data_IF_080371811532
#
_entry.id   IF_080371811532
#
_cell.length_a   1.000
_cell.length_b   1.000
_cell.length_c   1.000
_cell.angle_alpha   90.00
_cell.angle_beta   90.00
_cell.angle_gamma   90.00
#
_symmetry.space_group_name_H-M   'P 1'
#
loop_
_entity.id
_entity.type
_entity.pdbx_description
1 polymer ?
#
# COMPACT_ATOMS: atom_id res chain seq x y z
N UNK A 1 0.52 14.47 -42.77
CA UNK A 1 1.47 13.56 -42.27
C UNK A 1 1.92 13.73 -40.85
N UNK A 2 1.60 13.95 -39.70
CA UNK A 2 1.77 14.08 -38.40
C UNK A 2 2.93 12.89 -37.78
N UNK A 3 3.80 13.44 -37.48
CA UNK A 3 4.81 12.75 -36.30
C UNK A 3 4.23 12.27 -35.23
N UNK A 4 4.11 11.25 -34.65
CA UNK A 4 3.54 10.99 -33.17
C UNK A 4 4.20 10.89 -32.14
N UNK A 5 3.79 11.13 -31.03
CA UNK A 5 4.86 11.19 -29.83
C UNK A 5 5.47 9.86 -29.59
N UNK A 6 5.13 9.03 -30.23
CA UNK A 6 5.51 7.54 -30.41
C UNK A 6 6.54 7.38 -31.30
N UNK A 7 6.56 8.03 -32.14
CA UNK A 7 7.51 8.14 -33.36
C UNK A 7 9.01 8.80 -32.74
N UNK A 8 8.60 9.87 -31.82
CA UNK A 8 9.79 10.51 -31.53
C UNK A 8 10.68 9.65 -30.42
N UNK A 9 9.70 9.07 -29.77
CA UNK A 9 10.43 8.31 -28.62
C UNK A 9 11.15 6.95 -28.78
N UNK A 10 10.80 6.34 -29.98
CA UNK A 10 11.56 5.36 -30.83
C UNK A 10 13.05 6.16 -31.30
N UNK A 11 13.31 7.09 -31.72
CA UNK A 11 14.92 7.35 -31.58
C UNK A 11 16.02 7.92 -30.71
N UNK A 12 14.76 7.73 -29.59
CA UNK A 12 15.66 7.95 -28.56
C UNK A 12 15.59 6.55 -27.33
N UNK A 13 15.41 5.67 -28.03
CA UNK A 13 15.25 4.12 -27.14
C UNK A 13 16.55 3.50 -27.62
N UNK A 14 17.23 2.48 -27.16
CA UNK A 14 18.22 1.65 -27.56
C UNK A 14 17.01 0.40 -27.86
N UNK A 15 17.72 -0.33 -28.99
CA UNK A 15 17.02 -1.34 -29.08
C UNK A 15 17.50 -2.95 -28.70
N UNK A 16 18.12 -2.73 -27.83
CA UNK A 16 18.51 -3.84 -27.17
C UNK A 16 18.31 -3.51 -26.01
N UNK A 17 18.06 -3.07 -24.83
CA UNK A 17 17.29 -3.21 -23.56
C UNK A 17 16.06 -2.32 -23.57
N UNK A 18 15.35 -2.01 -24.28
CA UNK A 18 14.02 -1.03 -24.55
C UNK A 18 13.99 -0.36 -23.84
N UNK A 19 15.31 0.51 -23.13
CA UNK A 19 15.09 1.63 -22.56
C UNK A 19 15.84 2.89 -23.50
N UNK A 20 15.47 3.98 -22.58
CA UNK A 20 16.32 5.26 -23.36
C UNK A 20 17.45 5.11 -23.34
N UNK A 21 18.29 5.52 -24.01
CA UNK A 21 19.75 5.98 -24.53
C UNK A 21 20.50 6.04 -23.21
N UNK A 22 21.47 5.56 -22.97
CA UNK A 22 22.67 6.33 -21.72
C UNK A 22 24.07 5.69 -22.41
N UNK A 23 24.69 7.08 -22.32
CA UNK A 23 25.93 6.97 -22.93
C UNK A 23 25.82 6.53 -24.36
N UNK A 24 25.49 7.85 -25.36
CA UNK A 24 24.74 7.24 -26.46
C UNK A 24 26.01 6.50 -27.50
N UNK A 25 25.58 6.12 -28.35
CA UNK A 25 26.66 5.66 -29.47
C UNK A 25 25.69 5.45 -30.59
N UNK A 26 26.59 6.03 -31.55
CA UNK A 26 26.09 6.08 -33.01
C UNK A 26 26.98 4.50 -33.69
N UNK A 27 26.38 3.91 -34.72
CA UNK A 27 26.64 3.09 -35.58
C UNK A 27 27.18 3.91 -37.03
N UNK A 28 28.32 3.66 -37.59
CA UNK A 28 29.08 4.48 -38.39
C UNK A 28 28.16 3.60 -39.58
N UNK A 29 27.88 2.35 -39.38
CA UNK A 29 27.20 1.92 -40.75
C UNK A 29 26.01 2.22 -40.81
N UNK A 30 24.78 2.42 -40.29
CA UNK A 30 23.77 2.69 -39.98
C UNK A 30 22.95 3.83 -39.35
N UNK A 31 23.64 4.40 -38.50
CA UNK A 31 23.67 5.60 -38.03
C UNK A 31 22.56 5.11 -37.15
N UNK A 32 22.08 3.99 -36.62
CA UNK A 32 21.24 3.87 -35.66
C UNK A 32 22.49 3.94 -33.95
N UNK A 33 21.45 4.51 -32.92
CA UNK A 33 21.62 5.06 -31.88
C UNK A 33 21.68 3.06 -31.12
N UNK A 34 23.05 3.27 -29.88
CA UNK A 34 22.93 2.39 -28.54
C UNK A 34 23.21 3.10 -27.40
N UNK A 35 22.85 2.42 -26.44
CA UNK A 35 23.65 2.38 -24.82
C UNK A 35 24.95 1.97 -25.59
N UNK A 36 26.11 2.38 -24.82
CA UNK A 36 27.36 1.90 -25.13
C UNK A 36 27.48 0.88 -24.60
N UNK A 37 27.26 0.16 -23.08
CA UNK A 37 27.37 -0.49 -22.55
C UNK A 37 26.42 -1.98 -23.39
N UNK A 38 25.25 -1.74 -24.02
CA UNK A 38 24.82 -2.44 -24.84
C UNK A 38 25.32 -3.19 -25.96
N UNK A 39 25.54 -1.66 -26.93
CA UNK A 39 26.51 -1.98 -28.06
C UNK A 39 27.92 -3.38 -27.95
N UNK A 40 28.31 -2.31 -26.63
CA UNK A 40 29.53 -3.09 -26.30
C UNK A 40 29.71 -4.96 -25.86
N UNK A 41 28.66 -4.92 -25.15
CA UNK A 41 28.18 -6.02 -24.41
C UNK A 41 27.95 -7.23 -25.81
N UNK A 42 26.76 -6.49 -26.76
CA UNK A 42 26.74 -7.07 -28.32
C UNK A 42 27.94 -7.62 -29.07
N UNK A 43 28.25 -6.68 -29.11
CA UNK A 43 29.83 -6.74 -30.02
C UNK A 43 31.15 -7.55 -29.62
N UNK A 44 30.87 -8.22 -28.22
CA UNK A 44 31.87 -8.92 -27.66
C UNK A 44 31.02 -10.54 -27.83
N UNK A 45 30.38 -10.77 -28.24
CA UNK A 45 29.35 -11.78 -28.76
C UNK A 45 29.88 -12.22 -29.99
N UNK A 46 29.91 -13.69 -30.48
CA UNK A 46 30.67 -14.51 -31.88
C UNK A 46 30.28 -13.81 -32.94
N UNK A 47 29.03 -13.38 -33.02
CA UNK A 47 28.50 -12.38 -34.26
C UNK A 47 29.00 -11.33 -34.80
N UNK A 48 29.88 -10.47 -34.27
CA UNK A 48 30.29 -9.37 -34.18
C UNK A 48 29.64 -8.19 -35.30
N UNK A 49 28.65 -8.32 -35.09
CA UNK A 49 27.74 -7.45 -36.28
C UNK A 49 26.91 -6.53 -35.75
N UNK A 50 26.87 -5.73 -36.79
CA UNK A 50 25.67 -4.23 -36.10
C UNK A 50 24.38 -5.25 -35.73
N UNK A 51 23.50 -4.88 -34.49
CA UNK A 51 22.38 -5.31 -33.95
C UNK A 51 21.06 -4.66 -35.22
N UNK A 52 21.45 -3.82 -35.80
CA UNK A 52 20.38 -3.30 -36.88
C UNK A 52 20.41 -3.58 -38.33
N UNK A 53 21.65 -3.44 -38.92
CA UNK A 53 21.92 -3.90 -40.48
C UNK A 53 22.69 -4.92 -40.59
N UNK A 54 22.79 -5.49 -39.71
CA UNK A 54 23.86 -7.03 -39.79
C UNK A 54 25.35 -6.65 -40.50
N UNK A 55 26.30 -5.66 -40.60
CA UNK A 55 27.26 -5.27 -40.95
C UNK A 55 28.36 -5.70 -40.11
N UNK A 56 29.26 -6.31 -41.04
CA UNK A 56 30.81 -7.07 -40.01
C UNK A 56 31.70 -5.86 -39.89
N UNK A 57 31.79 -5.15 -40.53
CA UNK A 57 32.98 -4.02 -40.25
C UNK A 57 32.67 -3.01 -39.20
N UNK A 58 31.42 -3.04 -38.39
CA UNK A 58 31.55 -2.34 -37.01
C UNK A 58 32.21 -2.80 -35.70
N UNK A 59 33.23 -2.08 -35.08
CA UNK A 59 34.04 -2.04 -34.32
C UNK A 59 34.01 -1.58 -33.11
N UNK A 60 33.94 -1.50 -32.14
CA UNK A 60 33.86 -0.97 -30.59
C UNK A 60 34.31 0.06 -30.32
N UNK A 61 35.91 0.70 -31.16
CA UNK A 61 36.67 1.62 -31.43
C UNK A 61 35.86 2.71 -32.34
N UNK A 62 34.83 2.07 -33.85
CA UNK A 62 34.10 3.02 -34.38
C UNK A 62 33.10 3.68 -34.12
N UNK A 63 32.64 3.18 -32.89
CA UNK A 63 31.54 3.81 -31.98
C UNK A 63 31.75 5.46 -32.30
N UNK A 64 30.61 6.40 -32.44
CA UNK A 64 30.61 7.53 -32.38
C UNK A 64 30.12 7.85 -31.20
N UNK A 65 30.16 8.84 -30.49
CA UNK A 65 29.48 9.33 -29.62
C UNK A 65 28.70 10.59 -30.38
N UNK A 66 27.36 10.68 -29.68
CA UNK A 66 26.26 11.07 -30.10
C UNK A 66 26.30 12.17 -29.40
N UNK A 67 26.58 13.52 -28.55
CA UNK A 67 26.59 14.21 -27.65
C UNK A 67 25.02 14.90 -27.69
N UNK A 68 24.86 15.35 -28.80
CA UNK A 68 23.52 16.16 -29.51
C UNK A 68 22.53 15.01 -28.28
N UNK A 69 21.89 13.78 -29.19
CA UNK A 69 21.30 13.09 -28.33
C UNK A 69 21.59 12.59 -27.21
N UNK A 70 22.81 12.78 -26.55
CA UNK A 70 22.84 12.43 -24.91
C UNK A 70 22.07 13.68 -24.49
N UNK A 71 22.51 14.28 -24.69
CA UNK A 71 22.23 15.95 -23.81
C UNK A 71 20.81 15.86 -23.76
N UNK A 72 20.03 15.97 -25.26
CA UNK A 72 18.67 15.76 -25.23
C UNK A 72 17.73 14.94 -23.94
N UNK A 73 18.20 13.40 -24.13
CA UNK A 73 18.15 12.03 -22.89
C UNK A 73 18.59 12.64 -22.04
N UNK A 74 19.90 12.77 -21.65
CA UNK A 74 19.76 13.81 -20.11
C UNK A 74 18.69 14.70 -19.61
N UNK A 75 18.00 15.64 -20.47
CA UNK A 75 17.39 16.32 -20.07
C UNK A 75 16.11 16.74 -19.86
N UNK A 76 15.48 14.91 -20.30
CA UNK A 76 13.91 14.32 -20.30
C UNK A 76 13.99 14.11 -19.11
N UNK A 77 12.76 14.97 -18.76
CA UNK A 77 11.68 15.22 -16.92
C UNK A 77 10.97 14.01 -16.97
N UNK A 78 10.81 13.30 -15.69
CA UNK A 78 10.61 12.22 -15.14
C UNK A 78 9.97 12.80 -14.10
N UNK A 79 8.59 12.32 -14.04
CA UNK A 79 8.31 12.11 -12.21
C UNK A 79 8.99 11.23 -11.50
N UNK A 80 9.52 11.48 -9.99
CA UNK A 80 10.19 10.43 -9.01
C UNK A 80 9.16 9.23 -9.01
N UNK A 81 9.67 8.26 -9.10
CA UNK A 81 9.04 6.75 -8.85
C UNK A 81 8.30 6.82 -7.55
N UNK A 82 8.97 7.90 -6.69
CA UNK A 82 8.13 7.80 -5.05
C UNK A 82 7.14 9.28 -5.17
N UNK A 83 6.25 9.58 -6.23
CA UNK A 83 5.41 10.34 -6.35
C UNK A 83 3.82 9.78 -5.65
N UNK A 84 4.18 8.67 -5.94
CA UNK A 84 2.37 8.23 -4.87
C UNK A 84 2.76 8.32 -3.32
N UNK A 85 4.27 8.16 -2.83
CA UNK A 85 4.77 8.05 -1.51
C UNK A 85 4.86 10.15 -1.34
N UNK A 86 4.80 10.95 -2.11
CA UNK A 86 4.29 12.32 -1.84
C UNK A 86 5.66 13.10 -2.53
N UNK A 87 6.34 12.18 -3.52
CA UNK A 87 7.48 13.33 -4.11
C UNK A 87 6.80 14.06 -5.38
N UNK A 88 7.51 15.41 -5.26
CA UNK A 88 6.16 15.90 -6.50
C UNK A 88 7.53 16.39 -7.15
N UNK A 89 9.03 15.83 -6.96
CA UNK A 89 9.61 16.38 -7.88
C UNK A 89 9.76 15.49 -9.72
N UNK A 90 10.18 16.48 -10.45
CA UNK A 90 10.30 16.54 -11.81
C UNK A 90 11.63 16.31 -11.85
N UNK A 91 12.24 15.47 -12.63
CA UNK A 91 14.06 14.68 -12.19
C UNK A 91 14.30 14.48 -14.10
N UNK A 92 15.25 15.46 -14.04
CA UNK A 92 16.34 14.94 -15.40
C UNK A 92 16.83 13.83 -15.48
N UNK A 93 16.49 12.72 -16.51
CA UNK A 93 17.07 11.61 -16.66
C UNK A 93 18.73 11.37 -15.79
N UNK A 94 19.33 12.29 -16.04
CA UNK A 94 20.92 12.65 -15.89
C UNK A 94 20.88 12.47 -14.37
N UNK A 95 19.99 12.78 -13.98
CA UNK A 95 20.21 13.23 -12.05
C UNK A 95 19.09 11.98 -11.75
N UNK A 96 18.42 11.44 -12.29
CA UNK A 96 17.48 9.76 -11.52
C UNK A 96 17.73 8.87 -10.41
N UNK A 97 19.09 8.35 -11.02
CA UNK A 97 20.21 7.71 -10.46
C UNK A 97 20.33 8.17 -8.74
N UNK A 98 20.74 9.61 -8.65
CA UNK A 98 21.07 10.15 -7.55
C UNK A 98 20.11 10.57 -6.92
N UNK A 99 18.84 11.31 -7.20
CA UNK A 99 17.88 11.40 -6.82
C UNK A 99 17.58 9.97 -6.21
N UNK A 100 17.22 8.99 -6.88
CA UNK A 100 16.62 7.90 -6.32
C UNK A 100 17.22 7.43 -4.94
N UNK A 101 18.91 7.55 -4.63
CA UNK A 101 19.60 7.69 -3.56
C UNK A 101 19.31 8.33 -2.36
N UNK A 102 18.59 9.98 -2.82
CA UNK A 102 18.78 10.91 -1.90
C UNK A 102 17.65 11.16 -1.53
N UNK A 103 16.51 10.65 -2.13
CA UNK A 103 14.64 10.91 -2.18
C UNK A 103 14.18 10.69 -0.81
N UNK A 104 14.36 11.41 -0.30
CA UNK A 104 13.35 11.86 0.74
C UNK A 104 11.97 10.52 1.27
N UNK A 105 11.33 10.32 0.27
CA UNK A 105 9.92 9.69 0.54
C UNK A 105 10.46 8.26 -0.18
N UNK A 106 11.69 7.54 -0.17
CA UNK A 106 12.24 6.21 -0.74
C UNK A 106 11.53 5.42 0.82
N UNK A 107 11.21 4.43 -0.10
CA UNK A 107 10.36 3.61 1.27
C UNK A 107 11.50 3.49 2.98
N UNK A 108 13.28 3.11 2.53
CA UNK A 108 14.21 3.35 3.42
C UNK A 108 14.02 4.16 4.39
N UNK A 109 14.19 5.60 3.72
CA UNK A 109 14.04 7.02 4.54
C UNK A 109 12.59 7.63 5.25
N UNK A 110 11.62 6.80 4.75
CA UNK A 110 10.10 6.29 4.97
C UNK A 110 10.18 6.00 6.59
N UNK A 111 10.61 4.64 6.35
CA UNK A 111 10.59 3.57 7.32
C UNK A 111 11.80 4.17 8.50
N UNK A 112 12.98 4.72 7.87
CA UNK A 112 13.69 5.13 9.05
C UNK A 112 13.08 6.38 10.02
N UNK A 113 12.73 7.08 9.45
CA UNK A 113 11.92 8.36 9.51
C UNK A 113 10.63 7.87 10.64
N UNK A 114 10.10 7.26 10.59
CA UNK A 114 8.79 6.44 11.34
C UNK A 114 9.77 5.58 12.47
N UNK A 115 10.90 4.89 12.54
CA UNK A 115 11.54 4.24 13.48
C UNK A 115 12.23 5.51 14.62
N UNK A 116 12.41 6.17 14.07
CA UNK A 116 12.88 7.17 14.95
C UNK A 116 12.14 7.97 15.99
N UNK A 117 10.75 8.52 14.98
CA UNK A 117 9.57 9.13 15.52
C UNK A 117 9.17 8.14 16.56
N UNK A 118 9.10 6.98 16.54
CA UNK A 118 8.30 5.91 17.74
C UNK A 118 9.35 5.43 19.03
N UNK A 119 11.00 6.03 18.49
CA UNK A 119 11.81 5.43 19.37
C UNK A 119 11.76 7.21 20.53
N UNK A 120 11.33 7.67 19.68
CA UNK A 120 11.36 9.31 20.53
C UNK A 120 9.80 8.84 21.33
N UNK A 121 9.03 8.62 20.57
CA UNK A 121 7.66 8.03 21.18
C UNK A 121 7.70 7.18 22.59
N UNK A 122 8.21 6.68 22.51
CA UNK A 122 8.63 5.44 23.68
C UNK A 122 9.79 6.11 24.91
N UNK A 123 10.47 6.62 24.36
CA UNK A 123 11.07 7.77 25.68
C UNK A 123 10.68 8.81 26.02
N UNK A 124 9.42 9.33 25.69
CA UNK A 124 8.55 10.53 26.12
C UNK A 124 7.72 9.64 26.75
N UNK A 125 6.80 8.56 26.87
CA UNK A 125 6.41 7.31 27.72
C UNK A 125 6.81 7.47 29.03
N UNK A 126 8.36 6.47 28.42
CA UNK A 126 9.30 6.02 29.88
C UNK A 126 9.16 7.46 30.90
N UNK A 127 9.65 8.48 30.04
CA UNK A 127 10.10 9.83 31.03
C UNK A 127 8.46 10.24 31.63
N UNK A 128 7.34 9.92 31.22
CA UNK A 128 6.52 10.43 31.78
C UNK A 128 6.11 9.34 32.89
N UNK A 129 5.72 8.39 32.84
CA UNK A 129 6.19 7.23 33.89
C UNK A 129 7.40 7.10 35.09
N UNK A 130 8.58 8.06 34.72
CA UNK A 130 9.06 8.45 36.10
C UNK A 130 9.14 9.67 36.68
N UNK A 131 7.75 10.15 35.85
CA UNK A 131 7.51 11.78 36.29
C UNK A 131 8.33 12.79 36.16
N UNK A 132 9.12 12.71 35.27
CA UNK A 132 10.37 13.39 34.50
C UNK A 132 9.79 14.49 34.08
N UNK A 133 8.51 14.03 33.03
CA UNK A 133 7.67 14.78 32.23
C UNK A 133 6.69 14.70 32.68
N UNK A 134 5.35 15.92 31.61
CA UNK A 134 3.89 16.21 31.94
C UNK A 134 3.45 15.86 30.80
N UNK A 135 2.67 15.05 30.23
CA UNK A 135 1.69 15.06 29.04
C UNK A 135 0.41 14.90 29.32
N UNK A 136 -0.31 15.19 28.22
CA UNK A 136 -1.91 15.61 28.53
C UNK A 136 -2.26 14.30 28.39
N UNK A 137 -3.64 13.93 27.99
CA UNK A 137 -4.61 13.07 28.12
C UNK A 137 -4.65 12.65 26.15
N UNK A 138 -5.03 13.55 25.52
CA UNK A 138 -4.89 14.06 23.93
C UNK A 138 -3.30 13.71 23.66
N UNK A 139 -2.32 13.92 24.17
CA UNK A 139 -0.70 13.19 23.85
C UNK A 139 -0.42 11.84 24.41
N UNK A 140 -1.10 11.10 25.35
CA UNK A 140 -1.47 9.76 25.50
C UNK A 140 -2.43 9.17 24.45
N UNK A 141 -3.34 9.57 24.08
CA UNK A 141 -4.01 9.22 23.05
C UNK A 141 -3.33 8.76 21.41
N UNK A 142 -2.76 10.25 21.41
CA UNK A 142 -1.66 10.07 19.73
C UNK A 142 -0.90 8.98 19.90
N UNK A 143 -0.13 9.37 21.01
CA UNK A 143 1.05 8.00 21.30
C UNK A 143 0.76 6.65 21.22
N UNK A 144 -1.08 6.69 21.95
CA UNK A 144 -1.60 5.32 21.90
C UNK A 144 -2.22 4.67 20.33
N UNK A 145 -2.24 5.79 19.76
CA UNK A 145 -2.92 5.76 18.42
C UNK A 145 -1.02 5.38 17.36
N UNK A 146 -0.18 6.08 17.92
CA UNK A 146 1.12 6.05 16.78
C UNK A 146 1.52 4.55 17.21
N UNK A 147 1.17 3.64 18.33
CA UNK A 147 1.70 2.19 19.13
C UNK A 147 0.82 1.60 18.05
N UNK A 148 -0.96 1.65 18.01
CA UNK A 148 -1.79 0.84 17.52
C UNK A 148 -0.86 0.59 15.80
N UNK A 149 -0.75 1.46 15.29
CA UNK A 149 0.00 1.31 13.84
C UNK A 149 0.89 0.42 13.66
N UNK A 150 1.79 0.69 14.76
CA UNK A 150 3.54 0.03 14.84
C UNK A 150 2.90 -1.54 15.45
N UNK A 151 1.31 -1.92 15.44
CA UNK A 151 1.03 -3.57 16.23
C UNK A 151 1.48 -3.67 17.60
N UNK A 152 1.89 -2.26 18.40
CA UNK A 152 2.89 -2.03 19.90
C UNK A 152 1.85 -2.10 20.64
N UNK A 153 0.61 -3.35 21.01
CA UNK A 153 -0.75 -3.30 21.62
C UNK A 153 -0.53 -3.21 23.24
N UNK A 154 1.18 -3.50 23.64
CA UNK A 154 1.66 -3.17 24.88
C UNK A 154 1.35 -1.62 25.56
N UNK A 155 2.16 -0.83 24.75
CA UNK A 155 2.09 0.34 24.90
C UNK A 155 1.22 1.18 24.29
N UNK A 156 -0.09 0.46 23.46
CA UNK A 156 -1.37 1.09 23.50
C UNK A 156 -2.09 1.00 24.96
N UNK A 157 -2.26 -0.22 25.67
CA UNK A 157 -2.69 -0.45 26.60
C UNK A 157 -2.24 0.51 27.94
N UNK A 158 -1.32 0.58 28.16
CA UNK A 158 -0.11 1.48 28.72
C UNK A 158 -1.13 2.64 28.84
N UNK A 159 -0.54 3.27 27.62
CA UNK A 159 -1.31 5.06 27.76
C UNK A 159 -2.76 5.05 27.81
N UNK A 160 -3.56 3.67 27.24
CA UNK A 160 -4.86 4.42 27.39
C UNK A 160 -5.37 4.00 28.96
N UNK A 161 -4.52 3.25 29.82
CA UNK A 161 -4.87 3.12 31.11
C UNK A 161 -4.61 4.50 31.94
N UNK A 162 -3.82 5.29 31.43
CA UNK A 162 -2.94 6.41 31.86
C UNK A 162 -4.43 7.85 31.60
N UNK A 163 -4.92 7.52 30.66
CA UNK A 163 -6.33 8.21 30.63
C UNK A 163 -7.11 8.74 31.47
N UNK A 164 -7.67 9.92 31.85
CA UNK A 164 -8.67 9.39 33.19
C UNK A 164 -10.13 9.73 32.62
N UNK A 165 -10.66 10.22 31.57
CA UNK A 165 -11.91 9.69 30.99
C UNK A 165 -12.25 9.04 30.02
N UNK A 166 -11.68 7.40 29.98
CA UNK A 166 -11.40 6.10 29.23
C UNK A 166 -12.89 6.62 28.64
N UNK A 167 -13.88 6.63 29.76
CA UNK A 167 -14.87 5.40 29.68
C UNK A 167 -16.07 6.23 28.72
N UNK A 168 -15.93 7.86 29.00
CA UNK A 168 -16.82 8.73 27.82
C UNK A 168 -16.64 8.88 26.65
N UNK A 169 -15.29 8.47 26.08
CA UNK A 169 -14.58 9.06 24.87
C UNK A 169 -14.86 7.37 23.99
N UNK A 170 -15.73 8.30 22.91
CA UNK A 170 -15.96 7.34 21.69
C UNK A 170 -14.61 6.43 21.00
N UNK A 171 -13.65 7.79 20.74
CA UNK A 171 -12.47 7.25 20.00
C UNK A 171 -11.18 6.18 20.89
N UNK A 172 -11.49 6.91 22.00
CA UNK A 172 -10.43 5.95 23.18
C UNK A 172 -11.00 4.46 22.85
N UNK A 173 -12.66 4.10 23.80
CA UNK A 173 -13.25 2.47 23.30
C UNK A 173 -13.34 2.13 22.02
N UNK A 174 -13.34 3.05 20.81
CA UNK A 174 -13.03 2.40 19.39
C UNK A 174 -11.51 1.52 19.47
N UNK A 175 -10.66 2.45 19.63
CA UNK A 175 -9.21 1.91 20.08
C UNK A 175 -8.75 0.79 20.69
N UNK A 176 -9.70 0.85 22.16
CA UNK A 176 -9.62 -0.33 23.00
C UNK A 176 -10.37 -1.71 22.25
N UNK A 177 -11.58 -1.60 21.32
CA UNK A 177 -12.10 -2.50 20.64
C UNK A 177 -11.17 -2.73 19.65
N UNK A 178 -10.83 -2.30 18.60
CA UNK A 178 -9.65 -2.47 18.16
C UNK A 178 -8.27 -3.58 18.53
N UNK A 179 -8.02 -3.33 19.81
CA UNK A 179 -6.37 -4.01 20.75
C UNK A 179 -7.23 -5.07 20.56
N UNK A 180 -8.22 -5.47 21.43
CA UNK A 180 -8.49 -6.55 21.49
C UNK A 180 -8.84 -7.56 20.99
N UNK A 181 -9.79 -7.17 19.27
CA UNK A 181 -9.94 -7.49 18.46
C UNK A 181 -8.84 -8.17 17.70
N UNK A 182 -7.61 -7.53 17.85
CA UNK A 182 -6.21 -7.99 17.36
C UNK A 182 -5.52 -8.76 17.93
N UNK A 183 -5.34 -9.30 19.47
CA UNK A 183 -5.14 -9.76 20.72
C UNK A 183 -6.15 -11.20 20.56
N UNK A 184 -7.60 -11.19 19.70
CA UNK A 184 -8.23 -12.07 19.66
C UNK A 184 -9.29 -12.27 20.78
N UNK A 185 -9.35 -11.23 21.88
CA UNK A 185 -10.55 -11.30 22.87
C UNK A 185 -11.31 -10.44 22.16
N UNK A 186 -11.79 -11.49 21.34
CA UNK A 186 -13.42 -11.03 20.43
C UNK A 186 -14.71 -10.63 21.19
N UNK A 187 -14.55 -11.24 22.42
CA UNK A 187 -15.73 -10.89 23.12
C UNK A 187 -15.85 -9.60 23.22
N UNK A 188 -14.61 -9.16 24.34
CA UNK A 188 -14.69 -8.18 24.81
C UNK A 188 -14.68 -6.73 23.77
N UNK A 189 -14.21 -7.34 22.60
CA UNK A 189 -14.30 -6.64 21.60
C UNK A 189 -15.49 -6.09 20.96
N UNK A 190 -16.46 -7.09 21.13
CA UNK A 190 -17.43 -6.60 20.57
C UNK A 190 -18.35 -5.93 21.62
N UNK A 191 -18.22 -6.04 22.96
CA UNK A 191 -18.44 -5.31 23.85
C UNK A 191 -18.33 -3.93 23.43
N UNK A 192 -17.20 -3.95 23.81
CA UNK A 192 -16.75 -2.61 23.61
C UNK A 192 -17.22 -1.77 22.02
N UNK A 193 -17.56 -2.33 21.06
CA UNK A 193 -17.75 -1.67 19.73
C UNK A 193 -19.48 -1.10 20.50
N UNK A 194 -19.82 -2.03 20.69
CA UNK A 194 -21.69 -2.03 21.31
C UNK A 194 -21.60 -0.59 21.96
N UNK A 195 -20.53 -0.86 23.44
CA UNK A 195 -20.15 0.38 23.69
C UNK A 195 -20.22 1.60 23.54
N UNK A 196 -19.07 1.77 22.46
CA UNK A 196 -18.57 2.97 21.17
C UNK A 196 -20.04 3.13 20.21
N UNK A 197 -20.67 2.22 20.11
CA UNK A 197 -21.98 2.78 18.85
C UNK A 197 -23.42 3.99 19.81
N UNK A 198 -23.30 3.42 21.25
CA UNK A 198 -24.27 3.97 21.96
C UNK A 198 -23.76 5.73 22.39
N UNK A 199 -22.27 5.86 21.91
CA UNK A 199 -21.34 7.18 21.98
C UNK A 199 -21.77 7.62 20.59
N UNK A 200 -21.25 7.16 19.74
CA UNK A 200 -21.26 7.72 18.04
C UNK A 200 -22.73 8.46 17.60
N UNK A 201 -22.50 9.70 17.64
CA UNK A 201 -23.66 10.86 16.99
C UNK A 201 -23.76 10.38 15.31
N UNK A 202 -22.55 10.19 14.70
CA UNK A 202 -22.67 10.34 13.17
C UNK A 202 -23.04 8.95 12.76
N UNK A 203 -23.97 8.76 11.28
CA UNK A 203 -23.91 7.23 10.89
C UNK A 203 -22.91 6.97 10.41
N UNK A 204 -22.00 7.58 9.77
CA UNK A 204 -20.79 7.30 9.16
C UNK A 204 -20.19 6.52 10.34
N UNK A 205 -20.12 6.95 11.58
CA UNK A 205 -19.06 6.07 12.48
C UNK A 205 -20.14 5.04 12.44
N UNK A 206 -21.05 5.24 13.12
CA UNK A 206 -22.25 3.95 13.13
C UNK A 206 -21.77 2.49 12.39
N UNK A 207 -22.12 2.91 10.80
CA UNK A 207 -21.86 2.15 10.11
C UNK A 207 -20.41 1.35 9.73
N UNK A 208 -18.98 1.87 10.31
CA UNK A 208 -18.12 2.05 10.49
C UNK A 208 -17.88 0.69 11.53
N UNK A 209 -18.49 1.19 12.44
CA UNK A 209 -18.80 -0.02 13.94
C UNK A 209 -19.20 -0.95 14.03
N UNK A 210 -21.00 -0.96 12.84
CA UNK A 210 -21.62 -1.86 12.62
C UNK A 210 -21.09 -3.40 11.27
N UNK A 211 -20.16 -2.38 10.49
CA UNK A 211 -19.22 -3.07 9.70
C UNK A 211 -18.13 -4.29 10.59
N UNK A 212 -17.65 -3.58 11.45
CA UNK A 212 -16.48 -4.20 12.27
C UNK A 212 -17.07 -4.82 13.32
N UNK A 213 -18.19 -5.05 13.55
CA UNK A 213 -19.16 -6.14 14.94
C UNK A 213 -19.16 -7.25 13.55
N UNK A 214 -19.94 -7.18 12.54
CA UNK A 214 -20.08 -7.81 11.51
C UNK A 214 -19.09 -8.80 11.03
N UNK A 215 -17.56 -7.91 10.99
CA UNK A 215 -16.45 -8.82 10.44
C UNK A 215 -16.37 -9.68 11.02
N UNK A 216 -16.09 -9.53 13.03
CA UNK A 216 -15.76 -10.46 13.88
C UNK A 216 -17.05 -11.12 14.18
N UNK A 217 -18.18 -11.24 14.31
CA UNK A 217 -18.95 -12.48 14.09
C UNK A 217 -18.97 -13.29 12.90
N UNK A 218 -18.70 -12.50 12.22
CA UNK A 218 -18.29 -13.71 10.85
C UNK A 218 -17.01 -14.44 11.18
N UNK A 219 -16.17 -13.61 11.52
CA UNK A 219 -14.97 -14.59 12.08
C UNK A 219 -14.94 -15.66 13.32
N UNK A 220 -16.11 -15.42 14.30
CA UNK A 220 -16.53 -16.07 15.58
C UNK A 220 -17.85 -17.29 14.76
N UNK A 221 -17.79 -16.82 13.13
CA UNK A 221 -18.62 -18.12 13.16
C UNK A 221 -20.18 -17.95 13.01
N UNK A 222 -20.88 -16.72 13.90
CA UNK A 222 -22.12 -16.50 14.07
C UNK A 222 -22.65 -15.72 13.13
N UNK A 223 -22.51 -16.07 11.91
CA UNK A 223 -23.13 -15.77 10.34
C UNK A 223 -24.56 -15.13 10.46
N UNK A 224 -25.49 -15.49 11.23
CA UNK A 224 -27.01 -14.48 11.27
C UNK A 224 -26.58 -13.54 12.05
N UNK A 225 -25.89 -13.07 13.00
CA UNK A 225 -25.52 -12.10 14.22
C UNK A 225 -24.77 -10.97 12.99
N UNK A 226 -23.83 -11.47 11.99
CA UNK A 226 -22.88 -10.81 11.78
C UNK A 226 -23.46 -10.58 10.14
N UNK A 227 -24.39 -11.22 9.50
CA UNK A 227 -25.82 -10.70 8.25
C UNK A 227 -26.57 -9.38 9.10
N UNK A 228 -27.53 -9.71 10.44
CA UNK A 228 -27.78 -8.26 10.84
C UNK A 228 -26.89 -7.26 10.87
N UNK A 229 -26.26 -7.38 11.87
CA UNK A 229 -24.94 -6.12 11.74
C UNK A 229 -24.68 -5.38 10.67
N UNK A 230 -24.48 -6.52 9.78
CA UNK A 230 -24.15 -5.63 7.96
C UNK A 230 -25.52 -4.76 7.20
N UNK A 231 -26.50 -5.74 7.66
CA UNK A 231 -28.06 -5.43 6.75
C UNK A 231 -28.34 -3.54 7.54
N UNK A 232 -28.17 -3.62 9.04
CA UNK A 232 -28.46 -2.97 9.55
C UNK A 232 -27.36 -1.31 9.75
N UNK A 233 -26.17 -1.97 8.80
CA UNK A 233 -24.96 -0.72 8.24
C UNK A 233 -25.56 -0.21 7.00
N UNK A 234 -26.48 -1.26 5.92
CA UNK A 234 -26.76 -1.07 4.78
C UNK A 234 -27.80 -0.23 5.16
N UNK A 235 -28.56 -0.47 5.76
CA UNK A 235 -29.93 0.57 5.79
C UNK A 235 -29.38 2.17 6.48
N UNK A 236 -28.23 2.47 6.88
CA UNK A 236 -27.65 3.96 7.34
C UNK A 236 -27.29 4.50 6.20
N UNK A 237 -27.09 3.52 5.22
CA UNK A 237 -26.13 4.30 3.52
C UNK A 237 -27.71 4.80 3.36
N UNK A 238 -27.37 6.21 2.73
CA UNK A 238 -28.33 6.87 1.53
C UNK A 238 -28.69 5.79 0.32
N UNK A 239 -29.87 5.93 0.17
CA UNK A 239 -30.21 4.90 -1.14
C UNK A 239 -29.23 5.00 -2.32
N UNK A 240 -28.65 6.26 -2.79
CA UNK A 240 -28.25 6.48 -3.76
C UNK A 240 -26.50 6.76 -3.75
N UNK A 241 -25.97 6.32 -2.40
CA UNK A 241 -24.75 6.18 -2.10
C UNK A 241 -24.07 5.05 -2.86
N UNK A 242 -22.89 5.37 -3.77
CA UNK A 242 -22.33 4.50 -4.41
C UNK A 242 -20.68 4.16 -3.82
N UNK A 243 -20.93 4.93 -2.39
CA UNK A 243 -19.04 4.22 -1.89
C UNK A 243 -19.01 3.05 -1.86
N UNK A 244 -17.40 3.13 -2.07
CA UNK A 244 -17.13 2.02 -1.54
C UNK A 244 -17.73 1.32 0.04
N UNK A 245 -18.04 2.06 0.44
CA UNK A 245 -18.62 1.31 1.99
C UNK A 245 -19.72 0.57 1.64
N UNK A 246 -20.58 1.02 1.06
CA UNK A 246 -21.46 -0.20 0.45
C UNK A 246 -20.95 -1.36 -0.54
N UNK A 247 -19.90 -0.83 -1.35
CA UNK A 247 -19.64 -2.17 -2.22
C UNK A 247 -19.11 -3.49 -1.46
N UNK A 248 -18.10 -2.64 -0.04
CA UNK A 248 -17.67 -3.67 0.82
C UNK A 248 -18.99 -4.18 1.72
N UNK A 249 -19.64 -3.71 2.23
CA UNK A 249 -20.97 -4.20 2.73
C UNK A 249 -21.62 -5.24 2.11
N UNK A 250 -21.90 -5.05 1.09
CA UNK A 250 -22.62 -5.93 -0.13
C UNK A 250 -22.19 -7.35 -0.19
N UNK A 251 -20.57 -6.97 -0.36
CA UNK A 251 -19.56 -7.94 -0.64
C UNK A 251 -19.60 -8.87 0.75
N UNK A 252 -19.45 -8.42 1.70
CA UNK A 252 -19.69 -9.27 3.09
C UNK A 252 -21.09 -9.95 3.44
N UNK A 253 -21.91 -9.73 2.87
CA UNK A 253 -23.11 -10.03 3.30
C UNK A 253 -23.60 -11.22 1.99
N UNK A 254 -22.53 -11.00 0.78
CA UNK A 254 -22.75 -11.98 -0.16
C UNK A 254 -21.96 -13.42 0.31
N UNK A 255 -20.47 -13.21 0.25
CA UNK A 255 -19.64 -14.21 1.71
C UNK A 255 -20.37 -14.92 2.65
N UNK A 256 -21.06 -13.97 3.52
CA UNK A 256 -21.89 -14.72 4.61
C UNK A 256 -22.94 -15.31 4.04
N UNK A 257 -23.77 -15.03 2.95
CA UNK A 257 -24.80 -16.02 2.30
C UNK A 257 -24.26 -17.34 1.78
N UNK A 258 -23.24 -17.28 0.97
CA UNK A 258 -22.37 -18.10 0.59
C UNK A 258 -21.96 -18.92 2.14
N UNK A 259 -21.37 -18.65 2.97
CA UNK A 259 -21.33 -19.38 3.83
C UNK A 259 -22.12 -20.48 5.09
N UNK A 260 -23.51 -19.40 4.98
CA UNK A 260 -24.27 -20.51 5.21
C UNK A 260 -25.31 -21.09 4.67
N UNK A 261 -25.10 -20.92 3.08
CA UNK A 261 -25.16 -21.89 2.68
C UNK A 261 -24.52 -23.39 2.22
N UNK A 262 -23.18 -23.26 2.63
CA UNK A 262 -21.89 -24.46 2.25
C UNK A 262 -22.11 -25.21 4.00
N UNK A 263 -23.12 -24.53 5.20
CA UNK A 263 -23.10 -25.07 6.07
C UNK A 263 -24.54 -25.80 6.45
N UNK A 264 -24.99 -25.45 5.57
CA UNK A 264 -26.67 -26.09 5.41
C UNK A 264 -26.56 -27.19 4.31
N UNK A 265 -25.78 -27.33 3.89
CA UNK A 265 -25.09 -28.45 2.91
C UNK A 265 -24.69 -29.52 3.78
N UNK A 266 -23.59 -29.46 4.27
CA UNK A 266 -22.39 -30.00 5.47
C UNK A 266 -23.25 -30.77 6.20
N UNK A 267 -24.39 -30.07 6.68
CA UNK A 267 -25.40 -31.08 7.61
C UNK A 267 -26.36 -32.30 7.14
N UNK A 268 -26.77 -31.86 5.95
CA UNK A 268 -27.37 -33.02 5.46
C UNK A 268 -26.11 -34.44 5.18
N UNK A 269 -26.21 -34.92 6.04
CA UNK A 269 -25.34 -36.67 5.48
C UNK A 269 -26.02 -37.24 4.26
N UNK A 270 -24.73 -37.30 3.83
CA UNK A 270 -24.99 -38.19 2.38
C UNK A 270 -25.67 -39.37 2.66
N UNK A 271 -27.14 -39.46 1.92
CA UNK A 271 -27.89 -40.51 2.28
C UNK A 271 -26.98 -41.44 1.22
N UNK A 272 -26.51 -42.77 2.12
CA UNK A 272 -26.07 -43.92 1.75
C UNK A 272 -26.82 -44.53 0.50
N UNK A 273 -26.46 -44.56 -0.85
CA UNK A 273 -26.99 -45.37 -1.64
C UNK A 273 -27.80 -46.90 -1.18
N UNK A 274 -28.92 -47.16 -0.98
CA UNK A 274 -29.49 -47.95 -0.28
C UNK A 274 -28.93 -49.44 -1.93
N UNK A 275 -28.24 -50.22 -1.25
CA UNK A 275 -28.25 -51.87 -1.86
C UNK A 275 -28.86 -52.25 -1.55
N UNK A 276 -29.91 -52.14 -3.17
CA UNK A 276 -31.06 -53.22 -3.14
C UNK A 276 -30.70 -54.61 -3.04
N UNK A 277 -30.87 -55.57 -2.04
CA UNK A 277 -30.47 -57.02 -2.09
C UNK A 277 -30.55 -58.01 -3.81
#
# INVERSE_FOLDING_TARGET
MTATKNDIQRLIECCICCDYLTDVRETPCCHQLFCYSCIQSWLKKTTKNCPRCRSTTLTEQGLLKNIVVQRFVDNLQFDCPNALQGCSLKIARSDLVKHKRLCLYSPEKLANKQRLKLDESRSLLLRFKEGKTFITDKVLFDLAKLFYDEHDCNNVRECLQMIKDQDNSQEIIILQAKVERDTNHYDKALELYSKAYTLVKSNSQRIELLSAKGHLLSKKGQYEQAKDAFSQALDLLPSDDDSQMKAEILNALGLIAKKCSDVSKKQQPELEPVRNP
#
